data_IF_335865631922
#
_entry.id   IF_335865631922
#
_cell.length_a   1.000
_cell.length_b   1.000
_cell.length_c   1.000
_cell.angle_alpha   90.00
_cell.angle_beta   90.00
_cell.angle_gamma   90.00
#
_symmetry.space_group_name_H-M   'P 1'
#
loop_
_entity.id
_entity.type
_entity.pdbx_description
1 polymer ?
#
# COMPACT_ATOMS: atom_id res chain seq x y z
N UNK A 1 13.15 -17.10 12.23
CA UNK A 1 13.03 -16.46 13.72
C UNK A 1 11.84 -15.65 13.80
N UNK A 2 11.15 -16.09 15.07
CA UNK A 2 9.65 -16.03 15.38
C UNK A 2 9.36 -14.46 15.13
N UNK A 3 10.92 -13.64 15.65
CA UNK A 3 11.00 -12.22 16.48
C UNK A 3 11.06 -11.25 15.24
N UNK A 4 10.77 -11.96 14.19
CA UNK A 4 10.74 -10.99 12.96
C UNK A 4 9.25 -10.28 11.98
N UNK A 5 9.04 -9.29 12.45
CA UNK A 5 7.76 -8.70 11.86
C UNK A 5 7.63 -8.41 11.02
N UNK A 6 8.30 -7.81 10.04
CA UNK A 6 8.60 -7.63 8.43
C UNK A 6 9.73 -7.22 8.00
N UNK A 7 9.90 -7.76 6.76
CA UNK A 7 10.95 -7.30 5.81
C UNK A 7 10.49 -6.44 4.82
N UNK A 8 11.43 -5.21 4.82
CA UNK A 8 11.01 -4.44 3.76
C UNK A 8 12.04 -3.84 2.94
N UNK A 9 11.68 -4.02 1.52
CA UNK A 9 12.51 -3.20 0.30
C UNK A 9 11.91 -2.35 -0.23
N UNK A 10 12.78 -1.11 -0.16
CA UNK A 10 12.28 -0.03 -0.68
C UNK A 10 12.53 1.62 -1.22
N UNK A 11 12.48 1.86 -2.32
CA UNK A 11 13.24 2.73 -2.89
C UNK A 11 12.68 4.56 -2.61
N UNK A 12 11.46 4.45 -1.74
CA UNK A 12 11.06 5.43 -0.48
C UNK A 12 12.40 6.10 -0.32
N UNK A 13 12.21 7.57 -0.45
CA UNK A 13 13.86 8.61 0.20
C UNK A 13 13.18 8.61 1.37
N UNK A 14 14.51 8.95 2.40
CA UNK A 14 14.06 8.74 3.65
C UNK A 14 13.49 7.66 4.13
N UNK A 15 13.51 6.35 4.52
CA UNK A 15 13.17 5.50 4.08
C UNK A 15 12.99 4.75 6.25
N UNK A 16 14.28 5.68 6.52
CA UNK A 16 14.47 5.79 8.12
C UNK A 16 15.10 7.06 7.93
N UNK A 17 15.10 7.86 9.06
CA UNK A 17 15.85 8.87 9.85
C UNK A 17 16.72 8.89 8.99
N UNK A 18 17.68 9.79 8.96
CA UNK A 18 18.96 10.17 8.00
C UNK A 18 19.77 9.13 7.32
N UNK A 19 19.00 8.26 6.45
CA UNK A 19 19.14 8.18 4.92
C UNK A 19 18.58 9.03 4.21
N UNK A 20 19.58 9.28 3.40
CA UNK A 20 18.91 10.18 1.84
C UNK A 20 19.83 9.49 0.67
N UNK A 21 18.87 9.68 -0.75
CA UNK A 21 19.49 9.44 -1.69
C UNK A 21 19.85 7.47 -1.73
N UNK A 22 19.65 6.78 -0.97
CA UNK A 22 19.89 5.56 -1.01
C UNK A 22 18.06 4.65 -0.89
N UNK A 23 18.52 3.47 -1.30
CA UNK A 23 17.47 2.67 -1.18
C UNK A 23 17.82 1.74 0.18
N UNK A 24 16.38 1.29 0.30
CA UNK A 24 16.90 0.26 1.74
C UNK A 24 15.87 -1.04 1.75
N UNK A 25 16.41 -2.02 2.55
CA UNK A 25 16.33 -3.44 3.26
C UNK A 25 15.83 -2.79 4.27
N UNK A 26 14.96 -3.64 5.50
CA UNK A 26 14.69 -2.83 6.78
C UNK A 26 14.15 -3.95 7.20
N UNK A 27 14.80 -4.71 8.04
CA UNK A 27 14.29 -5.81 8.84
C UNK A 27 13.82 -5.01 10.45
N UNK A 28 12.78 -5.22 10.27
CA UNK A 28 11.95 -4.94 11.78
C UNK A 28 12.13 -6.30 12.64
N UNK A 29 12.62 -6.35 13.80
CA UNK A 29 12.16 -7.67 14.97
C UNK A 29 11.59 -6.64 15.61
N UNK A 30 10.63 -7.43 16.85
CA UNK A 30 10.11 -7.40 17.73
C UNK A 30 10.85 -7.26 18.91
N UNK A 31 10.99 -6.51 19.92
CA UNK A 31 12.11 -6.44 21.04
C UNK A 31 11.84 -7.24 21.97
N UNK A 32 12.97 -8.01 22.32
CA UNK A 32 12.94 -8.76 23.39
C UNK A 32 12.78 -7.94 24.73
N UNK A 33 11.92 -8.38 25.52
CA UNK A 33 11.70 -8.39 27.09
C UNK A 33 13.04 -8.87 27.74
N UNK A 34 13.69 -9.48 27.41
CA UNK A 34 14.79 -10.00 28.49
C UNK A 34 16.35 -9.02 27.65
N UNK A 35 16.04 -7.97 26.85
CA UNK A 35 16.96 -7.05 26.34
C UNK A 35 17.03 -5.70 27.10
N UNK A 36 18.39 -5.70 28.11
CA UNK A 36 18.15 -4.64 29.17
C UNK A 36 19.11 -3.93 28.89
N UNK A 37 18.19 -2.64 28.68
CA UNK A 37 19.38 -1.43 27.76
C UNK A 37 19.49 -0.96 26.45
N UNK A 38 19.67 0.14 25.91
CA UNK A 38 19.29 0.18 24.72
C UNK A 38 20.64 -0.66 24.02
N UNK A 39 21.79 -0.54 24.14
CA UNK A 39 22.95 -1.33 23.73
C UNK A 39 22.21 -2.95 23.10
N UNK A 40 21.79 -3.61 24.46
CA UNK A 40 21.31 -5.05 24.58
C UNK A 40 20.17 -5.31 22.99
N UNK A 41 19.52 -4.33 23.21
CA UNK A 41 18.70 -4.15 22.28
C UNK A 41 19.01 -3.69 21.12
N UNK A 42 19.69 -3.21 20.46
CA UNK A 42 20.37 -3.02 19.42
C UNK A 42 21.08 -4.01 18.92
N UNK A 43 22.05 -4.73 19.87
CA UNK A 43 22.98 -5.95 19.14
C UNK A 43 22.13 -7.00 19.32
N UNK A 44 21.12 -7.22 20.23
CA UNK A 44 20.34 -8.43 19.82
C UNK A 44 19.63 -8.22 18.40
N UNK A 45 18.87 -6.86 17.89
CA UNK A 45 17.93 -6.89 16.64
C UNK A 45 19.37 -6.86 15.74
N UNK A 46 20.48 -6.54 15.81
CA UNK A 46 21.98 -7.08 14.78
C UNK A 46 21.76 -8.15 14.33
N UNK A 47 22.26 -8.78 15.28
CA UNK A 47 22.76 -10.65 15.38
C UNK A 47 21.35 -11.48 14.21
N UNK A 48 20.21 -10.80 14.92
CA UNK A 48 19.05 -11.24 14.32
C UNK A 48 18.92 -10.89 12.74
N UNK A 49 19.53 -9.33 12.44
CA UNK A 49 18.97 -9.06 10.96
C UNK A 49 19.91 -9.91 10.15
N UNK A 50 21.55 -9.57 10.82
CA UNK A 50 23.08 -10.05 9.86
C UNK A 50 22.64 -11.86 9.61
N UNK A 51 21.88 -12.02 10.29
CA UNK A 51 21.60 -13.99 9.57
C UNK A 51 20.67 -13.78 8.71
N UNK A 52 19.85 -12.59 8.15
CA UNK A 52 19.26 -12.48 7.10
C UNK A 52 19.41 -11.62 6.03
N UNK A 53 20.27 -10.85 6.24
CA UNK A 53 20.64 -9.69 5.09
C UNK A 53 21.47 -10.73 3.91
N UNK A 54 22.55 -11.54 3.95
CA UNK A 54 23.21 -11.94 2.76
C UNK A 54 21.89 -13.00 2.18
N UNK A 55 21.10 -13.37 2.41
CA UNK A 55 20.16 -14.26 1.69
C UNK A 55 19.05 -13.46 0.78
N UNK A 56 18.84 -12.26 1.35
CA UNK A 56 17.56 -11.02 1.05
C UNK A 56 18.76 -10.39 -0.01
N UNK A 57 19.93 -10.14 -0.18
CA UNK A 57 21.09 -9.57 -0.60
C UNK A 57 20.99 -10.56 -2.41
N UNK A 58 21.05 -11.93 -2.15
CA UNK A 58 20.61 -12.57 -3.02
C UNK A 58 19.59 -12.95 -3.65
N UNK A 59 18.59 -12.87 -2.50
CA UNK A 59 17.38 -13.08 -3.37
C UNK A 59 16.77 -12.19 -4.74
N UNK A 60 17.21 -10.87 -3.89
CA UNK A 60 16.69 -9.36 -4.86
C UNK A 60 18.15 -8.61 -5.96
N UNK A 61 18.76 -9.71 -5.43
CA UNK A 61 20.59 -9.51 -6.61
C UNK A 61 20.50 -7.81 -6.46
N UNK A 62 21.28 -7.29 -4.75
CA UNK A 62 21.34 -6.22 -4.06
C UNK A 62 22.87 -6.47 -3.69
N UNK A 63 23.34 -5.03 -3.01
CA UNK A 63 24.56 -5.79 -2.17
C UNK A 63 24.32 -4.13 -0.99
N UNK A 64 23.25 -4.59 -0.37
CA UNK A 64 22.71 -3.44 0.77
C UNK A 64 23.35 -3.99 1.76
N UNK A 65 24.22 -2.60 2.52
CA UNK A 65 24.94 -2.46 3.39
C UNK A 65 24.50 -2.32 4.85
N UNK A 66 24.81 -2.18 5.72
CA UNK A 66 24.16 -2.06 7.25
C UNK A 66 24.74 -0.72 7.52
N UNK A 67 23.59 0.27 8.08
CA UNK A 67 23.44 1.64 8.19
C UNK A 67 23.53 1.91 9.22
N UNK A 68 22.17 1.64 10.04
CA UNK A 68 21.67 1.98 11.44
C UNK A 68 20.60 0.77 12.13
N UNK A 69 20.74 1.22 13.27
CA UNK A 69 19.54 0.22 14.18
C UNK A 69 18.49 1.30 14.55
N UNK A 70 17.24 2.02 14.39
CA UNK A 70 16.50 2.49 14.42
C UNK A 70 15.70 1.67 15.25
N UNK A 71 15.26 2.26 16.67
CA UNK A 71 13.75 1.92 17.75
C UNK A 71 12.83 2.58 17.53
N UNK A 72 11.94 1.64 17.21
CA UNK A 72 10.94 2.64 17.09
C UNK A 72 10.30 2.71 18.28
N UNK A 73 9.69 4.22 18.19
CA UNK A 73 9.08 4.48 19.58
C UNK A 73 7.07 5.04 19.14
N UNK A 74 6.97 4.98 17.76
CA UNK A 74 5.80 5.20 17.31
C UNK A 74 5.53 4.41 16.02
N UNK A 75 4.28 4.82 15.04
CA UNK A 75 4.10 4.59 13.85
C UNK A 75 4.54 5.26 12.52
N UNK A 76 5.99 5.97 12.57
CA UNK A 76 6.53 6.76 11.82
C UNK A 76 7.41 5.65 10.76
N UNK A 77 7.18 4.18 10.84
CA UNK A 77 7.47 3.63 9.82
C UNK A 77 5.95 3.27 8.94
N UNK A 78 5.22 3.25 9.42
CA UNK A 78 3.93 3.12 9.27
C UNK A 78 3.57 4.20 8.13
N UNK A 79 4.17 5.41 8.52
CA UNK A 79 3.82 6.85 7.59
C UNK A 79 5.14 6.80 6.79
N UNK A 80 6.04 6.75 6.92
CA UNK A 80 7.57 7.20 5.45
C UNK A 80 7.45 5.23 4.50
N UNK A 81 6.47 4.36 4.87
CA UNK A 81 6.42 3.35 3.93
C UNK A 81 5.36 3.25 3.71
N UNK A 82 4.49 4.43 3.75
CA UNK A 82 3.14 4.94 3.62
C UNK A 82 2.01 3.39 3.68
N UNK A 83 2.69 2.86 5.01
CA UNK A 83 1.50 1.18 4.53
C UNK A 83 0.51 1.72 5.64
N UNK A 84 -0.45 1.31 5.29
CA UNK A 84 -2.04 1.77 5.66
C UNK A 84 -2.14 1.20 7.31
N UNK A 85 -0.91 0.96 8.21
CA UNK A 85 -1.10 0.13 9.02
C UNK A 85 -0.54 -1.03 9.29
N UNK A 86 0.05 -1.67 7.97
CA UNK A 86 0.24 -3.28 7.79
C UNK A 86 1.29 -3.31 8.80
N UNK A 87 2.37 -2.74 7.90
CA UNK A 87 3.57 -2.29 9.02
C UNK A 87 3.97 -1.31 10.34
N UNK A 88 3.72 -1.47 11.65
CA UNK A 88 3.62 -1.03 12.29
C UNK A 88 5.00 -0.81 13.39
N UNK A 89 5.47 0.44 13.17
CA UNK A 89 6.89 0.60 13.99
C UNK A 89 6.88 0.23 15.79
N UNK A 90 5.52 0.26 16.21
CA UNK A 90 5.36 0.09 17.66
C UNK A 90 5.71 -1.20 18.30
N UNK A 91 6.96 -0.74 19.34
CA UNK A 91 7.17 -2.26 19.69
C UNK A 91 8.53 -3.01 18.90
N UNK A 92 8.65 -2.45 18.12
CA UNK A 92 9.69 -3.30 16.75
C UNK A 92 11.14 -2.17 16.64
N UNK A 93 12.00 -3.07 16.66
CA UNK A 93 13.36 -2.22 16.20
C UNK A 93 13.97 -2.64 14.91
N UNK A 94 14.47 -1.81 14.20
CA UNK A 94 14.24 -2.17 12.68
C UNK A 94 15.86 -2.42 12.53
N UNK A 95 16.47 -2.98 11.98
CA UNK A 95 17.69 -2.87 11.34
C UNK A 95 17.84 -2.26 9.83
N UNK A 96 18.46 -1.86 9.48
CA UNK A 96 18.22 -0.61 8.14
C UNK A 96 19.77 -0.82 7.25
N UNK A 97 19.18 -1.20 6.29
CA UNK A 97 20.27 -1.59 5.29
C UNK A 97 20.03 -0.75 4.28
N UNK A 98 21.13 -0.12 3.50
CA UNK A 98 21.33 1.09 2.67
C UNK A 98 22.23 0.46 0.90
N UNK A 99 21.55 1.28 0.04
CA UNK A 99 22.32 0.45 -1.29
C UNK A 99 22.06 1.71 -1.98
N UNK A 100 23.22 1.99 -3.20
CA UNK A 100 22.48 2.43 -4.54
C UNK A 100 21.20 3.21 -4.41
N UNK A 101 20.77 4.15 -4.92
CA UNK A 101 19.42 4.71 -5.16
C UNK A 101 19.06 3.86 -6.46
N UNK A 102 17.72 2.86 -6.27
CA UNK A 102 17.66 2.19 -7.45
C UNK A 102 16.18 3.01 -8.54
N UNK A 103 16.37 3.44 -9.46
CA UNK A 103 15.15 3.65 -10.44
C UNK A 103 13.80 2.84 -10.14
N UNK A 104 13.03 3.66 -10.05
CA UNK A 104 11.72 2.95 -9.35
C UNK A 104 10.97 2.21 -10.74
N UNK A 105 11.52 2.57 -12.08
CA UNK A 105 10.39 1.37 -13.12
C UNK A 105 11.46 0.24 -13.08
N UNK A 106 12.52 0.56 -13.20
CA UNK A 106 13.84 -0.81 -13.10
C UNK A 106 14.12 -1.47 -11.55
N UNK A 107 13.71 -1.00 -10.69
CA UNK A 107 13.32 -1.64 -9.43
C UNK A 107 11.98 -2.42 -9.00
N UNK A 108 11.10 -1.79 -9.95
CA UNK A 108 9.34 -2.30 -9.62
C UNK A 108 9.48 -3.57 -11.09
N UNK A 109 10.09 -3.92 -12.05
CA UNK A 109 10.39 -4.86 -13.24
C UNK A 109 11.13 -5.54 -12.63
N UNK A 110 11.97 -5.42 -12.15
CA UNK A 110 13.53 -6.51 -11.35
C UNK A 110 11.93 -7.13 -10.55
N UNK A 111 11.52 -6.65 -9.20
CA UNK A 111 11.05 -7.67 -8.00
C UNK A 111 10.02 -8.03 -8.32
N UNK A 112 9.13 -7.21 -9.13
CA UNK A 112 7.83 -8.10 -9.91
C UNK A 112 8.22 -9.29 -10.60
N UNK A 113 9.57 -9.20 -11.54
CA UNK A 113 9.62 -10.65 -12.14
C UNK A 113 9.98 -11.26 -11.27
N UNK A 114 10.73 -11.35 -10.13
CA UNK A 114 11.35 -12.62 -9.34
C UNK A 114 9.80 -12.87 -8.27
N UNK A 115 9.05 -11.75 -8.12
CA UNK A 115 7.80 -12.29 -7.28
C UNK A 115 6.48 -12.76 -8.02
N UNK A 116 6.42 -12.51 -9.11
CA UNK A 116 5.28 -12.42 -9.95
C UNK A 116 4.95 -13.21 -11.07
N UNK A 117 4.59 -14.74 -11.32
CA UNK A 117 4.19 -15.20 -12.01
C UNK A 117 4.05 -14.50 -13.65
N UNK A 118 5.38 -14.94 -15.09
CA UNK A 118 4.83 -14.82 -15.92
C UNK A 118 3.21 -14.32 -15.97
N UNK A 119 2.06 -15.16 -15.84
CA UNK A 119 0.87 -15.63 -15.97
C UNK A 119 -0.19 -14.19 -15.28
N UNK A 120 0.72 -13.47 -14.58
CA UNK A 120 -0.04 -12.71 -13.92
C UNK A 120 0.26 -11.11 -14.69
N UNK A 121 1.74 -11.40 -14.97
CA UNK A 121 2.22 -9.72 -15.41
C UNK A 121 1.99 -9.63 -16.67
N UNK A 122 1.34 -10.64 -17.20
CA UNK A 122 1.08 -10.86 -18.74
C UNK A 122 -0.36 -10.41 -19.23
N UNK A 123 -1.23 -10.64 -18.59
CA UNK A 123 -2.72 -10.61 -18.28
C UNK A 123 -3.38 -9.24 -17.77
N UNK A 124 -2.33 -8.33 -17.82
CA UNK A 124 -2.85 -6.72 -17.53
C UNK A 124 -3.56 -6.49 -16.55
N UNK A 125 -4.15 -5.21 -16.52
CA UNK A 125 -5.27 -5.15 -15.68
C UNK A 125 -4.55 -3.81 -14.69
N UNK A 126 -4.49 -3.96 -13.55
CA UNK A 126 -3.73 -2.97 -12.30
C UNK A 126 -2.19 -3.28 -12.33
N UNK A 127 -1.61 -4.44 -12.80
CA UNK A 127 -0.08 -4.73 -12.71
C UNK A 127 0.34 -3.69 -13.94
N UNK A 128 -0.53 -3.45 -15.13
CA UNK A 128 0.20 -2.46 -16.31
C UNK A 128 -0.12 -0.93 -15.76
N UNK A 129 -1.21 -0.76 -14.61
CA UNK A 129 -1.07 0.31 -14.48
C UNK A 129 -0.04 0.60 -13.43
N UNK A 130 0.08 -0.25 -12.65
CA UNK A 130 1.24 0.26 -11.78
C UNK A 130 2.47 -0.16 -12.40
N UNK A 131 2.63 -0.41 -13.29
CA UNK A 131 4.39 -0.73 -14.43
C UNK A 131 4.05 0.61 -15.64
N UNK A 132 3.38 1.03 -15.70
CA UNK A 132 3.07 2.40 -16.21
C UNK A 132 3.54 3.50 -15.34
N UNK A 133 2.85 3.95 -14.28
CA UNK A 133 3.05 4.79 -13.19
C UNK A 133 4.31 4.55 -12.34
N UNK A 134 5.00 3.35 -12.75
CA UNK A 134 6.37 3.21 -11.52
C UNK A 134 7.81 4.30 -12.59
N UNK A 135 6.91 4.40 -13.95
CA UNK A 135 8.17 5.47 -14.43
C UNK A 135 7.63 7.32 -14.37
N UNK A 136 7.01 7.48 -12.96
CA UNK A 136 6.62 8.68 -13.16
C UNK A 136 7.65 9.16 -11.76
N UNK A 137 7.93 10.46 -11.79
CA UNK A 137 9.32 11.36 -11.58
C UNK A 137 9.28 10.73 -10.04
N UNK A 138 8.41 11.11 -9.58
CA UNK A 138 8.03 10.93 -7.91
C UNK A 138 7.62 9.32 -7.51
N UNK A 139 7.67 8.47 -8.34
CA UNK A 139 7.26 6.88 -8.06
C UNK A 139 8.11 6.85 -7.54
N UNK A 140 7.32 5.72 -6.60
CA UNK A 140 8.22 5.03 -4.98
C UNK A 140 7.53 3.40 -5.44
N UNK A 141 8.44 2.52 -4.71
CA UNK A 141 8.31 1.40 -4.89
C UNK A 141 8.53 0.99 -3.67
N UNK A 142 8.02 -0.69 -3.05
CA UNK A 142 8.31 -0.80 -1.81
C UNK A 142 7.58 -2.19 -1.62
N UNK A 143 8.44 -3.08 -1.74
CA UNK A 143 7.96 -4.69 -1.35
C UNK A 143 8.15 -4.66 0.13
N UNK A 144 7.28 -5.90 0.66
CA UNK A 144 6.98 -6.31 1.68
C UNK A 144 6.95 -7.58 1.88
N UNK A 145 7.82 -8.24 3.08
CA UNK A 145 7.28 -9.61 3.64
C UNK A 145 6.83 -9.47 4.64
N UNK A 146 6.22 -9.98 4.99
CA UNK A 146 4.78 -9.71 6.52
C UNK A 146 4.43 -11.29 6.99
N UNK A 147 5.32 -11.66 7.72
CA UNK A 147 5.28 -13.07 9.02
C UNK A 147 3.40 -13.03 9.41
N UNK A 148 2.74 -13.82 9.17
CA UNK A 148 1.25 -14.21 9.77
C UNK A 148 1.07 -15.78 10.12
N UNK A 149 0.99 -16.28 10.81
CA UNK A 149 1.22 -17.20 11.92
C UNK A 149 2.45 -18.39 11.05
N UNK A 150 1.96 -19.01 9.92
CA UNK A 150 2.37 -20.21 9.69
C UNK A 150 2.87 -19.73 8.08
N UNK A 151 2.12 -18.89 7.26
CA UNK A 151 2.62 -18.03 5.95
C UNK A 151 3.41 -16.69 6.36
N UNK A 152 3.63 -16.05 5.28
CA UNK A 152 4.13 -14.62 4.78
C UNK A 152 2.63 -13.91 3.84
N UNK A 153 2.82 -12.96 3.95
CA UNK A 153 1.85 -11.80 3.06
C UNK A 153 3.23 -11.49 2.67
N UNK A 154 2.96 -11.53 1.38
CA UNK A 154 3.82 -10.56 0.42
C UNK A 154 3.22 -9.78 -0.29
N UNK A 155 3.85 -8.46 -0.06
CA UNK A 155 2.94 -6.65 -0.66
C UNK A 155 3.82 -6.32 -1.22
N UNK A 156 3.69 -6.15 -2.97
CA UNK A 156 4.18 -5.28 -4.00
C UNK A 156 3.55 -3.83 -4.01
N UNK A 157 4.07 -3.00 -3.48
CA UNK A 157 3.37 -1.29 -3.93
C UNK A 157 4.22 -0.64 -4.59
N UNK A 158 3.24 0.02 -5.01
CA UNK A 158 3.95 1.44 -5.80
C UNK A 158 2.65 2.49 -5.73
N UNK A 159 3.71 4.05 -5.28
CA UNK A 159 2.81 4.89 -5.21
C UNK A 159 3.34 5.94 -6.15
N UNK A 160 2.82 7.12 -6.39
CA UNK A 160 3.08 8.36 -6.59
C UNK A 160 3.06 9.82 -6.08
N UNK A 161 3.25 10.39 -5.35
CA UNK A 161 3.30 11.54 -5.13
C UNK A 161 2.81 12.84 -5.69
N UNK A 162 1.76 13.32 -5.70
CA UNK A 162 1.39 14.69 -6.90
C UNK A 162 1.27 15.43 -5.51
N UNK A 163 2.06 16.24 -4.96
CA UNK A 163 2.10 17.64 -4.08
C UNK A 163 1.67 18.60 -4.66
N UNK A 164 0.80 19.66 -3.93
CA UNK A 164 -0.04 20.67 -3.92
C UNK A 164 -0.77 20.29 -5.22
N UNK A 165 -1.21 19.14 -5.29
CA UNK A 165 -2.54 18.88 -6.69
C UNK A 165 -3.89 18.93 -5.88
N UNK A 166 -4.18 18.44 -4.72
CA UNK A 166 -5.56 18.29 -3.69
C UNK A 166 -6.30 19.38 -3.27
N UNK A 167 -5.22 20.78 -3.22
CA UNK A 167 -6.10 21.75 -2.98
C UNK A 167 -7.13 22.17 -3.30
N UNK A 168 -7.47 21.95 -4.95
CA UNK A 168 -8.53 22.68 -5.70
C UNK A 168 -9.58 21.42 -5.99
N UNK A 169 -9.29 20.31 -5.69
CA UNK A 169 -9.93 19.28 -5.94
C UNK A 169 -11.36 19.19 -5.40
N UNK A 170 -12.26 19.75 -6.07
CA UNK A 170 -13.57 19.53 -5.55
C UNK A 170 -14.45 18.58 -6.60
N UNK A 171 -13.53 18.12 -7.18
CA UNK A 171 -13.86 16.82 -8.36
C UNK A 171 -13.18 15.20 -8.12
N UNK A 172 -13.80 14.57 -7.71
CA UNK A 172 -12.45 13.44 -8.02
C UNK A 172 -12.65 12.78 -8.91
N UNK A 173 -11.79 12.51 -9.78
CA UNK A 173 -11.30 11.47 -11.05
C UNK A 173 -10.16 10.38 -10.51
N UNK A 174 -10.33 9.48 -10.15
CA UNK A 174 -8.99 8.65 -9.90
C UNK A 174 -8.33 7.91 -10.60
N UNK A 175 -8.76 8.59 -12.03
CA UNK A 175 -7.94 7.29 -13.06
C UNK A 175 -7.11 8.58 -13.53
N UNK A 176 -7.17 9.95 -13.39
CA UNK A 176 -6.45 10.69 -13.82
C UNK A 176 -4.77 10.54 -12.90
N UNK A 177 -5.14 10.55 -11.47
CA UNK A 177 -3.66 9.99 -10.80
C UNK A 177 -3.25 8.57 -10.98
N UNK A 178 -3.85 8.08 -12.13
CA UNK A 178 -3.62 6.21 -12.66
C UNK A 178 -3.20 6.50 -13.88
N UNK A 179 -2.86 8.08 -14.79
CA UNK A 179 -2.94 8.30 -16.45
C UNK A 179 -3.50 6.97 -17.25
N UNK A 180 -4.95 7.06 -16.78
CA UNK A 180 -5.61 5.85 -18.12
C UNK A 180 -7.01 6.49 -17.75
N UNK A 181 -7.58 6.04 -19.06
CA UNK A 181 -8.99 6.13 -18.97
C UNK A 181 -10.01 5.34 -19.14
N UNK A 182 -9.21 3.77 -18.77
CA UNK A 182 -10.02 2.63 -18.45
C UNK A 182 -9.36 1.93 -17.71
N UNK A 183 -10.26 1.33 -16.45
CA UNK A 183 -9.55 0.42 -15.47
C UNK A 183 -9.93 -1.31 -15.94
N UNK A 184 -9.27 -1.97 -16.23
CA UNK A 184 -9.59 -2.97 -16.63
C UNK A 184 -9.38 -4.18 -15.87
N UNK A 185 -9.82 -5.62 -14.84
CA UNK A 185 -9.51 -6.45 -14.33
C UNK A 185 -8.58 -7.11 -15.37
N UNK A 186 -7.60 -8.07 -14.42
CA UNK A 186 -6.85 -8.86 -15.19
C UNK A 186 -7.26 -9.92 -15.55
N UNK A 187 -6.80 -10.09 -16.96
CA UNK A 187 -7.68 -11.65 -18.07
C UNK A 187 -7.09 -12.74 -16.59
N UNK A 188 -6.03 -12.69 -15.83
CA UNK A 188 -5.57 -13.66 -14.92
C UNK A 188 -7.24 -14.18 -14.06
N UNK A 189 -7.72 -13.53 -13.68
CA UNK A 189 -8.99 -13.96 -13.36
C UNK A 189 -10.34 -14.11 -14.24
N UNK A 190 -10.31 -14.34 -15.44
CA UNK A 190 -11.18 -14.44 -16.42
C UNK A 190 -11.79 -15.80 -16.49
N UNK A 191 -11.17 -16.81 -15.73
CA UNK A 191 -12.40 -18.11 -15.47
C UNK A 191 -12.79 -18.48 -14.53
N UNK A 192 -13.06 -17.03 -13.65
CA UNK A 192 -14.53 -17.33 -12.74
C UNK A 192 -14.63 -16.00 -12.34
N UNK A 193 -15.96 -16.33 -11.03
CA UNK A 193 -15.87 -14.62 -10.61
C UNK A 193 -15.63 -14.52 -9.46
N UNK A 194 -14.38 -13.19 -9.33
CA UNK A 194 -13.38 -12.88 -8.57
C UNK A 194 -13.68 -11.40 -8.25
N UNK A 195 -14.58 -10.93 -7.39
CA UNK A 195 -15.00 -9.79 -7.16
C UNK A 195 -14.12 -8.51 -6.26
N UNK A 196 -12.96 -9.18 -5.56
CA UNK A 196 -12.39 -8.88 -4.81
C UNK A 196 -11.23 -8.77 -5.09
N UNK A 197 -10.77 -9.01 -6.48
CA UNK A 197 -9.09 -8.95 -7.01
C UNK A 197 -8.82 -8.31 -7.93
N UNK A 198 -10.39 -6.92 -8.00
CA UNK A 198 -9.97 -5.39 -8.43
C UNK A 198 -11.00 -4.71 -7.67
N UNK A 199 -10.45 -4.35 -7.09
CA UNK A 199 -10.87 -2.76 -5.68
C UNK A 199 -10.22 -1.27 -6.09
N UNK A 200 -10.85 -0.88 -6.66
CA UNK A 200 -10.30 0.98 -6.55
C UNK A 200 -10.68 1.67 -5.51
N UNK A 201 -9.74 2.39 -4.35
CA UNK A 201 -9.90 2.64 -3.02
C UNK A 201 -9.36 4.15 -3.61
N UNK A 202 -10.20 5.20 -2.98
CA UNK A 202 -10.01 6.49 -2.89
C UNK A 202 -10.27 6.36 -0.97
N UNK A 203 -8.54 7.23 -0.81
CA UNK A 203 -9.39 7.92 0.77
C UNK A 203 -8.93 9.65 0.32
N UNK A 204 -9.81 10.05 0.93
CA UNK A 204 -10.04 11.47 1.01
C UNK A 204 -9.70 12.43 2.44
N UNK A 205 -8.48 12.77 2.30
CA UNK A 205 -8.45 13.83 3.71
C UNK A 205 -8.23 14.72 3.69
N UNK A 206 -9.34 15.63 4.49
CA UNK A 206 -9.41 16.79 4.39
C UNK A 206 -9.31 17.36 6.08
N UNK A 207 -8.37 18.66 5.87
CA UNK A 207 -8.48 19.37 7.33
C UNK A 207 -10.55 19.80 7.85
N UNK A 208 -10.78 20.39 7.03
CA UNK A 208 -12.18 20.37 7.37
C UNK A 208 -13.22 19.11 6.96
N UNK A 209 -14.36 19.04 7.68
CA UNK A 209 -15.67 18.12 7.65
C UNK A 209 -16.10 18.41 5.73
N UNK A 210 -15.70 17.40 4.99
CA UNK A 210 -16.66 17.10 3.73
C UNK A 210 -17.98 15.93 3.76
N UNK A 211 -18.03 15.94 2.20
CA UNK A 211 -18.86 14.97 2.34
C UNK A 211 -18.70 14.34 0.26
N UNK A 212 -19.50 13.36 0.39
CA UNK A 212 -19.33 12.79 -1.00
C UNK A 212 -21.19 13.51 -1.25
N UNK A 213 -20.78 14.33 -3.09
CA UNK A 213 -21.78 14.77 -3.50
C UNK A 213 -21.50 13.75 -5.28
N UNK A 214 -22.50 14.49 -5.89
CA UNK A 214 -22.52 14.38 -7.22
C UNK A 214 -21.87 12.94 -7.52
N UNK A 215 -21.90 11.51 -7.12
CA UNK A 215 -21.77 10.32 -7.55
C UNK A 215 -21.72 10.03 -9.03
N UNK A 216 -20.97 9.97 -10.29
CA UNK A 216 -21.53 9.55 -11.33
C UNK A 216 -21.87 8.50 -11.72
N UNK A 217 -21.24 7.44 -10.91
CA UNK A 217 -21.17 5.89 -10.61
C UNK A 217 -22.41 5.29 -10.33
N UNK A 218 -22.98 4.01 -10.04
CA UNK A 218 -23.88 3.31 -9.40
C UNK A 218 -22.98 3.55 -7.51
N UNK A 219 -24.03 3.50 -6.61
CA UNK A 219 -23.88 3.08 -5.56
C UNK A 219 -24.42 1.54 -5.26
N UNK A 220 -23.62 1.09 -4.08
CA UNK A 220 -24.33 -0.13 -3.78
C UNK A 220 -24.66 0.00 -2.56
N UNK A 221 -25.87 -0.98 -2.33
CA UNK A 221 -26.37 -0.88 -1.40
C UNK A 221 -25.94 -1.55 -0.48
N UNK A 222 -26.03 -0.80 1.12
CA UNK A 222 -24.87 -1.57 1.82
C UNK A 222 -25.97 -2.21 2.95
N UNK A 223 -25.32 -3.08 3.90
CA UNK A 223 -26.06 -3.43 5.29
C UNK A 223 -24.88 -2.76 6.84
N UNK A 224 -25.23 -2.64 7.55
CA UNK A 224 -24.51 -2.56 8.72
C UNK A 224 -24.31 -4.17 9.10
N UNK A 225 -22.34 -4.33 9.16
CA UNK A 225 -22.27 -5.51 10.01
C UNK A 225 -21.27 -4.81 11.16
N UNK A 226 -21.19 -5.55 12.22
CA UNK A 226 -20.30 -4.83 13.34
C UNK A 226 -19.51 -3.03 13.27
N UNK A 227 -20.66 -2.59 12.83
CA UNK A 227 -19.87 -0.92 12.85
C UNK A 227 -19.99 -0.32 11.28
N UNK A 228 -20.03 -2.00 10.10
CA UNK A 228 -19.04 -1.21 8.97
C UNK A 228 -19.74 -1.39 8.34
N UNK A 229 -19.83 -0.80 7.21
CA UNK A 229 -20.84 -1.37 5.73
C UNK A 229 -20.76 -1.76 4.86
N UNK A 230 -21.24 -3.15 4.97
CA UNK A 230 -20.95 -4.13 4.14
C UNK A 230 -22.07 -4.28 2.80
N UNK A 231 -21.45 -4.08 1.49
CA UNK A 231 -21.99 -4.02 0.45
C UNK A 231 -23.28 -5.49 0.49
N UNK A 232 -24.62 -5.21 -0.01
CA UNK A 232 -25.55 -6.29 -0.10
C UNK A 232 -25.42 -7.30 -1.44
N UNK A 233 -24.84 -7.08 -2.19
CA UNK A 233 -24.43 -7.59 -3.47
C UNK A 233 -23.39 -7.12 -3.86
N UNK A 234 -21.86 -8.16 -4.26
CA UNK A 234 -20.94 -7.78 -5.14
C UNK A 234 -20.78 -7.92 -6.64
N UNK A 235 -21.73 -8.72 -7.15
CA UNK A 235 -22.08 -8.83 -8.77
C UNK A 235 -22.14 -7.62 -9.18
N UNK A 236 -22.66 -6.66 -8.54
CA UNK A 236 -22.87 -5.20 -8.81
C UNK A 236 -21.52 -4.68 -8.75
N UNK A 237 -21.52 -3.64 -10.10
CA UNK A 237 -20.08 -2.67 -9.92
C UNK A 237 -21.53 -1.28 -9.08
N UNK A 238 -19.90 -0.34 -8.28
CA UNK A 238 -20.34 0.61 -7.55
C UNK A 238 -19.65 0.63 -6.54
N UNK A 239 -19.68 2.21 -5.88
CA UNK A 239 -18.94 2.56 -4.92
C UNK A 239 -19.71 2.13 -4.13
N UNK A 240 -19.25 1.71 -2.92
CA UNK A 240 -19.40 1.96 -1.15
C UNK A 240 -18.04 3.27 -0.66
N UNK A 241 -19.22 3.88 0.15
CA UNK A 241 -18.53 5.40 1.08
C UNK A 241 -19.14 4.85 2.47
N UNK A 242 -17.61 4.52 3.04
CA UNK A 242 -17.95 4.49 4.52
C UNK A 242 -16.21 5.24 5.34
N UNK A 243 -16.62 6.25 5.96
CA UNK A 243 -17.49 6.73 5.97
C UNK A 243 -18.01 8.10 4.87
N UNK A 244 -19.39 8.39 4.72
CA UNK A 244 -19.68 9.03 3.56
C UNK A 244 -19.40 11.08 3.89
N UNK A 245 -19.48 11.11 5.16
CA UNK A 245 -18.81 12.31 5.64
C UNK A 245 -17.84 12.12 6.59
N UNK A 246 -17.19 13.79 6.99
CA UNK A 246 -16.40 13.94 7.61
C UNK A 246 -14.86 14.50 7.54
N UNK A 247 -13.73 14.53 8.24
CA UNK A 247 -12.34 14.58 7.61
C UNK A 247 -11.76 13.77 7.03
N UNK A 248 -12.13 12.50 7.19
CA UNK A 248 -11.62 11.39 6.68
C UNK A 248 -13.03 10.82 5.90
N UNK A 249 -13.04 10.14 4.37
CA UNK A 249 -13.91 9.83 4.18
C UNK A 249 -12.92 8.51 2.76
N UNK A 250 -14.02 7.49 2.76
CA UNK A 250 -13.35 5.96 1.87
C UNK A 250 -14.48 5.57 1.13
N UNK A 251 -14.30 5.95 -0.31
CA UNK A 251 -14.91 5.07 -1.30
C UNK A 251 -13.96 4.16 -1.81
N UNK A 252 -14.48 2.50 -1.46
CA UNK A 252 -14.32 1.79 -2.60
C UNK A 252 -15.16 1.18 -3.65
N UNK A 253 -14.57 1.32 -5.01
CA UNK A 253 -15.30 0.57 -6.12
C UNK A 253 -14.98 -0.79 -6.03
N UNK A 254 -16.35 -1.17 -6.43
CA UNK A 254 -16.51 -3.10 -6.56
C UNK A 254 -16.78 -3.06 -7.96
N UNK A 255 -16.04 -3.80 -8.94
CA UNK A 255 -16.52 -4.23 -10.58
C UNK A 255 -17.35 -4.77 -10.54
N UNK A 256 -17.76 -5.38 -9.56
CA UNK A 256 -19.02 -6.80 -10.26
C UNK A 256 -18.57 -7.62 -11.28
N UNK A 257 -19.61 -8.27 -11.94
CA UNK A 257 -19.41 -9.27 -12.91
C UNK A 257 -18.52 -8.63 -14.39
N UNK A 258 -18.20 -6.90 -14.26
CA UNK A 258 -17.84 -6.18 -15.15
C UNK A 258 -16.63 -6.65 -15.31
N UNK A 259 -15.56 -6.17 -16.41
CA UNK A 259 -14.42 -6.57 -16.85
C UNK A 259 -12.95 -5.12 -16.87
N UNK A 260 -14.15 -4.21 -16.94
CA UNK A 260 -13.66 -2.88 -17.22
C UNK A 260 -14.67 -2.11 -17.04
N UNK A 261 -13.77 -1.15 -16.61
CA UNK A 261 -14.62 0.25 -15.96
C UNK A 261 -13.99 1.71 -16.02
N UNK A 262 -15.19 2.50 -17.09
CA UNK A 262 -14.60 4.17 -17.31
C UNK A 262 -14.34 4.87 -16.69
N UNK A 263 -13.37 5.44 -16.86
CA UNK A 263 -12.98 7.30 -16.18
C UNK A 263 -13.96 7.68 -15.57
N UNK A 264 -15.23 8.19 -16.59
CA UNK A 264 -16.94 8.83 -15.99
C UNK A 264 -17.20 8.27 -15.24
N UNK A 265 -17.72 6.83 -14.94
CA UNK A 265 -18.19 5.92 -14.09
C UNK A 265 -17.25 5.94 -12.67
N UNK A 266 -15.87 6.38 -12.11
CA UNK A 266 -15.66 6.59 -11.07
C UNK A 266 -15.66 7.89 -10.56
N UNK A 267 -16.27 9.15 -11.42
CA UNK A 267 -15.80 10.47 -10.79
C UNK A 267 -17.11 10.59 -9.57
N UNK A 268 -16.93 11.59 -8.81
CA UNK A 268 -17.57 12.48 -7.45
C UNK A 268 -16.99 13.06 -7.24
N UNK A 269 -17.75 13.88 -6.84
CA UNK A 269 -17.74 15.67 -6.14
C UNK A 269 -17.24 15.65 -5.13
N UNK A 270 -16.57 16.13 -3.51
CA UNK A 270 -16.59 16.92 -2.94
C UNK A 270 -17.31 18.27 -2.30
N UNK A 271 -18.19 17.92 -1.05
CA UNK A 271 -18.85 19.29 -0.77
C UNK A 271 -19.96 19.46 -1.48
N UNK A 272 -21.40 19.95 -0.88
CA UNK A 272 -22.93 19.99 -1.09
C UNK A 272 -23.33 20.36 -0.03
N UNK A 273 -24.85 20.31 -0.67
CA UNK A 273 -26.04 20.50 0.22
C UNK A 273 -25.93 19.14 0.89
N UNK A 274 -25.58 19.34 2.38
CA UNK A 274 -26.29 18.12 3.14
C UNK A 274 -27.45 17.80 3.48
N UNK A 275 -27.71 16.37 4.03
CA UNK A 275 -28.56 16.00 4.73
C UNK A 275 -27.92 16.37 6.29
N UNK A 276 -28.35 17.52 6.50
CA UNK A 276 -27.99 18.84 8.28
C UNK A 276 -27.16 17.83 8.75
N UNK A 277 -26.31 18.41 9.22
CA UNK A 277 -25.31 18.54 11.09
C UNK A 277 -24.62 19.36 11.24
N UNK A 278 -24.70 20.26 12.30
CA UNK A 278 -23.95 21.54 12.25
C UNK A 278 -22.18 21.71 12.52
N UNK A 279 -21.40 22.91 12.11
CA UNK A 279 -19.72 23.33 12.44
C UNK A 279 -19.68 23.12 13.36
N UNK A 280 -18.33 23.02 13.79
CA UNK A 280 -17.45 23.58 14.74
C UNK A 280 -16.22 23.73 14.03
N UNK A 281 -16.00 25.02 14.24
CA UNK A 281 -14.96 25.83 13.61
C UNK A 281 -13.66 24.88 14.13
N UNK A 282 -12.18 24.78 13.85
CA UNK A 282 -11.02 24.38 14.05
C UNK A 282 -10.39 25.15 13.18
N UNK A 283 -9.58 26.11 13.40
CA UNK A 283 -8.79 26.74 11.50
C UNK A 283 -7.84 25.77 12.09
N UNK A 284 -7.05 24.91 11.24
CA UNK A 284 -5.52 24.75 10.77
C UNK A 284 -5.33 24.56 8.98
N UNK A 285 -4.61 25.56 9.22
CA UNK A 285 -3.83 25.67 7.22
C UNK A 285 -3.04 24.12 7.52
N UNK A 286 -3.74 23.05 6.12
CA UNK A 286 -2.80 22.19 5.84
C UNK A 286 -3.61 21.72 4.54
N UNK A 287 -2.98 20.99 3.57
CA UNK A 287 -3.41 21.10 2.16
C UNK A 287 -4.09 19.05 2.57
N UNK A 288 -5.47 18.94 1.72
CA UNK A 288 -6.04 18.18 1.50
C UNK A 288 -4.94 16.57 0.63
N UNK A 289 -4.79 15.54 1.61
CA UNK A 289 -4.38 15.06 0.98
C UNK A 289 -5.51 13.28 0.53
N UNK A 290 -4.99 13.12 -0.59
CA UNK A 290 -5.62 12.27 -1.72
C UNK A 290 -4.98 10.88 -2.16
N UNK A 291 -5.37 9.69 -1.31
CA UNK A 291 -4.59 8.64 -1.37
C UNK A 291 -4.98 7.81 -2.05
N UNK A 292 -4.66 7.11 -2.98
CA UNK A 292 -5.47 6.08 -4.16
C UNK A 292 -4.88 4.93 -3.45
N UNK A 293 -5.38 4.02 -3.08
CA UNK A 293 -4.57 2.80 -2.90
C UNK A 293 -5.41 1.96 -3.91
N UNK A 294 -4.57 0.89 -4.70
CA UNK A 294 -4.70 -0.34 -5.27
C UNK A 294 -4.28 -1.39 -5.11
N UNK A 295 -5.25 -2.39 -4.36
CA UNK A 295 -4.79 -3.83 -3.43
C UNK A 295 -5.32 -4.60 -4.51
N UNK A 296 -4.06 -5.28 -5.34
CA UNK A 296 -4.33 -6.71 -5.78
C UNK A 296 -4.11 -7.60 -4.35
N UNK A 297 -5.15 -8.10 -3.90
CA UNK A 297 -4.87 -9.58 -3.02
C UNK A 297 -5.25 -10.55 -3.86
N UNK A 298 -3.76 -11.17 -3.86
CA UNK A 298 -3.25 -12.21 -4.82
C UNK A 298 -3.53 -13.33 -3.55
N UNK A 299 -5.13 -13.64 -3.82
CA UNK A 299 -4.98 -14.99 -2.85
C UNK A 299 -4.44 -15.99 -3.62
N UNK A 300 -3.05 -15.96 -3.85
CA UNK A 300 -2.06 -17.10 -4.39
C UNK A 300 -1.46 -18.10 -3.81
N UNK A 301 -2.31 -19.01 -2.81
CA UNK A 301 -1.25 -19.95 -2.27
C UNK A 301 -0.14 -19.96 -2.96
N UNK A 302 0.75 -19.82 -2.62
CA UNK A 302 1.90 -19.75 -3.11
C UNK A 302 3.01 -21.24 -2.12
N UNK A 303 2.10 -22.71 -2.58
CA UNK A 303 1.86 -23.94 -2.11
C UNK A 303 3.10 -24.44 -3.14
N UNK A 304 4.59 -23.39 -3.69
CA UNK A 304 5.27 -24.89 -3.60
C UNK A 304 6.63 -24.10 -4.09
N UNK A 305 7.50 -24.36 -3.54
CA UNK A 305 8.70 -23.89 -3.65
C UNK A 305 9.62 -23.31 -3.38
N UNK A 306 9.30 -23.40 -1.28
CA UNK A 306 10.79 -23.29 -0.60
C UNK A 306 11.17 -24.81 -0.63
N UNK A 307 11.09 -26.19 -1.49
CA UNK A 307 11.64 -27.19 -0.83
C UNK A 307 12.96 -27.54 -0.86
N UNK A 308 13.14 -27.87 0.22
CA UNK A 308 14.20 -27.73 0.94
C UNK A 308 15.72 -28.31 0.44
N UNK A 309 16.74 -28.09 1.48
CA UNK A 309 18.11 -28.70 0.64
C UNK A 309 19.29 -27.80 -0.08
N UNK A 310 20.35 -27.06 1.22
CA UNK A 310 21.01 -27.71 1.27
C UNK A 310 21.36 -28.57 2.42
N UNK A 311 21.32 -29.70 1.79
CA UNK A 311 21.66 -30.75 2.83
C UNK A 311 21.63 -31.01 4.32
#
# INVERSE_FOLDING_TARGET
NSRITAIVLTNQNHCILGVFDESCIIINVARDPADKGIFAIQNSTKIIAESFIDDLNQIFDTDAKFHSIFIQSGDEMSKALETSGSISGKGTVSAVYTMPMEDTGSMYEKISALLLPREIRNNGGFYDIAKNLSKEENAKMTFSIIPIENKSLLQLKLSVDYPNTASSINQISPLEFLKTNELQRSNYFSSGFYPLNSILQVVVLSPESTNISEVRGNIIPTQLVEGEKIPNEITKEGWVFDPEQGKRIQGKFIFGERTSIDKNELIFSLGGNQLLAPENETSFDESMVIVIIISIIAIGAAIYYLKGYRK
#
